data_IF_544276535164
#
_entry.id   IF_544276535164
#
_cell.length_a   1.000
_cell.length_b   1.000
_cell.length_c   1.000
_cell.angle_alpha   90.00
_cell.angle_beta   90.00
_cell.angle_gamma   90.00
#
_symmetry.space_group_name_H-M   'P 1'
#
loop_
_entity.id
_entity.type
_entity.pdbx_description
1 polymer ?
#
# COMPACT_ATOMS: atom_id res chain seq x y z
N UNK A 1 11.01 -12.84 -10.33
CA UNK A 1 10.64 -12.54 -9.50
C UNK A 1 11.85 -12.08 -8.67
N UNK A 2 12.41 -12.99 -8.21
CA UNK A 2 13.39 -12.89 -7.08
C UNK A 2 14.54 -11.85 -7.09
N UNK A 3 14.81 -11.26 -8.68
CA UNK A 3 15.67 -10.27 -8.89
C UNK A 3 15.26 -8.86 -8.75
N UNK A 4 13.94 -8.72 -9.23
CA UNK A 4 12.81 -7.60 -8.97
C UNK A 4 13.00 -7.57 -7.48
N UNK A 5 12.48 -8.40 -7.01
CA UNK A 5 11.94 -7.90 -5.15
C UNK A 5 13.04 -7.57 -4.27
N UNK A 6 14.58 -8.26 -4.54
CA UNK A 6 15.99 -7.80 -4.28
C UNK A 6 16.15 -6.01 -4.63
N UNK A 7 15.78 -6.24 -5.99
CA UNK A 7 16.36 -5.08 -6.65
C UNK A 7 15.20 -3.74 -5.97
N UNK A 8 14.21 -4.00 -5.73
CA UNK A 8 13.20 -2.70 -5.21
C UNK A 8 13.41 -2.86 -3.41
N UNK A 9 13.91 -3.87 -2.98
CA UNK A 9 14.33 -3.88 -1.55
C UNK A 9 15.64 -2.80 -1.67
N UNK A 10 16.09 -3.09 -2.26
CA UNK A 10 17.70 -2.09 -2.15
C UNK A 10 17.55 -0.67 -2.88
N UNK A 11 16.46 -0.65 -3.76
CA UNK A 11 15.81 0.67 -4.07
C UNK A 11 15.35 1.36 -2.86
N UNK A 12 14.44 1.05 -1.76
CA UNK A 12 14.13 1.41 -0.85
C UNK A 12 14.90 1.54 0.14
N UNK A 13 15.72 0.99 0.59
CA UNK A 13 16.63 0.69 1.53
C UNK A 13 17.53 1.83 1.26
N UNK A 14 18.82 2.13 -0.46
CA UNK A 14 19.22 2.97 -0.12
C UNK A 14 18.30 4.52 0.03
N UNK A 15 17.39 5.22 -0.80
CA UNK A 15 16.42 5.94 -0.54
C UNK A 15 16.72 6.28 1.17
N UNK A 16 16.34 5.08 1.70
CA UNK A 16 16.10 5.34 3.53
C UNK A 16 17.10 6.16 3.82
N UNK A 17 18.50 5.18 3.31
CA UNK A 17 19.64 5.54 3.98
C UNK A 17 20.08 7.35 3.69
N UNK A 18 19.35 7.45 2.56
CA UNK A 18 19.73 9.09 2.40
C UNK A 18 18.86 10.20 3.58
N UNK A 19 18.08 9.86 4.22
CA UNK A 19 17.24 10.11 5.14
C UNK A 19 16.11 11.05 4.66
N UNK A 20 15.40 9.80 3.43
CA UNK A 20 14.19 9.86 2.70
C UNK A 20 13.01 9.10 2.79
N UNK A 21 11.73 9.25 2.97
CA UNK A 21 11.13 8.52 3.23
C UNK A 21 10.92 7.84 2.37
N UNK A 22 10.07 6.67 1.90
CA UNK A 22 9.89 5.73 0.81
C UNK A 22 8.41 5.65 0.90
N UNK A 23 7.63 5.53 -0.33
CA UNK A 23 6.33 5.58 -0.21
C UNK A 23 5.92 4.53 -1.85
N UNK A 24 5.08 3.36 -1.51
CA UNK A 24 4.23 3.04 -2.78
C UNK A 24 3.44 2.70 -3.16
N UNK A 25 2.69 1.96 -3.96
CA UNK A 25 1.69 1.10 -4.43
C UNK A 25 1.27 -0.36 -4.04
N UNK A 26 0.47 -0.82 -3.09
CA UNK A 26 0.73 -2.27 -2.66
C UNK A 26 -0.35 -2.98 -3.75
N UNK A 27 -0.37 -3.38 -4.26
CA UNK A 27 -0.79 -4.05 -5.60
C UNK A 27 -1.04 -5.68 -5.76
N UNK A 28 -0.53 -6.58 -4.29
CA UNK A 28 -1.23 -7.66 -4.09
C UNK A 28 -0.57 -7.86 -2.54
N UNK A 29 -0.76 -9.28 -2.24
CA UNK A 29 -0.83 -9.48 -0.85
C UNK A 29 0.74 -9.89 -0.34
N UNK A 30 1.72 -10.54 -1.17
CA UNK A 30 2.58 -10.86 -0.80
C UNK A 30 3.95 -10.05 -0.69
N UNK A 31 3.61 -9.17 -1.42
CA UNK A 31 5.03 -7.90 -1.86
C UNK A 31 5.20 -7.08 -1.22
N UNK A 32 4.09 -7.10 0.16
CA UNK A 32 4.24 -6.19 1.27
C UNK A 32 5.09 -7.08 2.45
N UNK A 33 5.17 -7.87 2.43
CA UNK A 33 6.09 -8.68 3.14
C UNK A 33 7.62 -9.01 3.13
N UNK A 34 7.92 -8.62 1.55
CA UNK A 34 9.18 -8.01 1.37
C UNK A 34 9.83 -6.75 1.74
N UNK A 35 8.93 -5.70 1.54
CA UNK A 35 9.46 -4.36 1.43
C UNK A 35 8.94 -3.59 2.53
N UNK A 36 7.53 -3.92 3.18
CA UNK A 36 6.58 -3.05 3.66
C UNK A 36 7.45 -2.22 5.21
N UNK A 37 8.68 -2.88 5.90
CA UNK A 37 9.25 -2.07 6.39
C UNK A 37 10.21 -1.42 5.91
N UNK A 38 10.72 -0.70 4.86
CA UNK A 38 10.81 0.36 4.11
C UNK A 38 9.98 1.37 3.35
N UNK A 39 8.71 1.00 4.11
CA UNK A 39 7.65 2.33 3.34
C UNK A 39 6.94 2.53 4.66
N UNK A 40 6.98 4.43 4.60
CA UNK A 40 6.59 5.07 5.09
C UNK A 40 5.41 5.73 5.12
N UNK A 41 4.31 5.45 3.89
CA UNK A 41 3.29 5.31 3.63
C UNK A 41 2.66 4.64 2.48
N UNK A 42 2.00 3.68 2.17
CA UNK A 42 1.25 2.98 1.41
C UNK A 42 0.47 3.41 0.16
N UNK A 43 0.17 3.39 -0.98
CA UNK A 43 -1.15 3.45 -1.43
C UNK A 43 -2.06 2.34 -1.86
N UNK A 44 -3.20 2.25 -1.97
CA UNK A 44 -4.64 1.13 -2.64
C UNK A 44 -5.33 2.17 -3.69
N UNK A 45 -4.81 1.56 -5.05
CA UNK A 45 -4.80 2.09 -6.43
C UNK A 45 -6.30 2.05 -6.73
N UNK A 46 -6.86 3.21 -7.68
CA UNK A 46 -8.24 3.24 -7.61
C UNK A 46 -9.58 2.00 -7.89
N UNK A 47 -8.14 1.42 -9.34
CA UNK A 47 -8.70 -0.16 -9.69
C UNK A 47 -9.00 -1.31 -8.35
N UNK A 48 -8.46 -0.95 -7.27
CA UNK A 48 -8.66 -1.65 -6.32
C UNK A 48 -8.96 -1.64 -4.74
N UNK A 49 -9.25 0.58 -4.27
CA UNK A 49 -9.96 0.66 -3.63
C UNK A 49 -11.56 0.07 -3.24
N UNK A 50 -12.18 -0.49 -4.37
CA UNK A 50 -13.38 -1.43 -3.99
C UNK A 50 -12.76 -3.03 -3.23
N UNK A 51 -11.95 -3.18 -3.90
CA UNK A 51 -11.66 -4.86 -3.93
C UNK A 51 -11.27 -5.30 -1.96
N UNK A 52 -12.50 -6.01 -1.58
CA UNK A 52 -12.06 -5.86 0.07
C UNK A 52 -11.26 -6.65 0.55
N UNK A 53 -9.92 -7.64 -0.67
CA UNK A 53 -8.89 -8.31 0.13
C UNK A 53 -7.78 -6.70 0.14
N UNK A 54 -7.68 -5.51 -0.71
CA UNK A 54 -6.95 -4.60 -0.54
C UNK A 54 -7.39 -3.51 0.63
N UNK A 55 -8.55 -3.58 1.34
CA UNK A 55 -8.89 -3.19 2.39
C UNK A 55 -8.43 -3.61 3.72
N UNK A 56 -8.57 -5.21 3.42
CA UNK A 56 -7.85 -6.49 4.70
C UNK A 56 -6.05 -6.30 4.51
N UNK A 57 -5.63 -5.92 2.95
CA UNK A 57 -4.66 -5.50 3.28
C UNK A 57 -4.10 -4.29 4.45
N UNK A 58 -4.58 -3.44 4.08
CA UNK A 58 -4.54 -2.12 4.28
C UNK A 58 -4.54 -1.53 5.62
N UNK A 59 -5.84 -2.75 6.87
CA UNK A 59 -6.03 -3.01 7.82
C UNK A 59 -4.71 -3.80 8.99
N UNK A 60 -3.42 -4.56 8.29
CA UNK A 60 -3.14 -4.91 8.76
C UNK A 60 -0.85 -4.49 8.54
N UNK A 61 -1.46 -3.35 7.40
CA UNK A 61 0.27 -2.58 7.04
C UNK A 61 0.52 -1.46 8.42
N UNK A 62 1.53 -1.99 8.47
CA UNK A 62 2.44 -1.04 9.76
C UNK A 62 2.57 0.38 8.73
N UNK A 63 2.53 1.25 8.19
CA UNK A 63 2.52 2.09 7.62
C UNK A 63 0.82 2.73 7.34
N UNK A 64 -0.04 4.26 7.51
CA UNK A 64 -0.33 5.18 6.99
C UNK A 64 -1.09 4.57 5.69
N UNK A 65 -1.93 4.45 5.26
CA UNK A 65 -2.75 4.12 3.90
C UNK A 65 -3.61 5.05 3.05
N UNK A 66 -3.42 5.61 1.98
CA UNK A 66 -4.53 6.51 1.27
C UNK A 66 -5.00 5.68 0.08
N UNK A 67 -6.48 5.66 0.17
CA UNK A 67 -7.17 5.20 -0.91
C UNK A 67 -7.54 6.09 -2.17
N UNK A 68 -7.04 5.76 -3.20
CA UNK A 68 -7.67 6.39 -4.43
C UNK A 68 -9.12 6.61 -4.50
N UNK A 69 -9.88 7.56 -5.26
CA UNK A 69 -11.44 7.26 -5.64
C UNK A 69 -11.73 6.34 -6.84
N UNK A 70 -12.38 6.24 -7.25
CA UNK A 70 -12.51 5.04 -8.33
C UNK A 70 -12.39 5.55 -9.08
N UNK A 71 -12.15 5.01 -10.90
CA UNK A 71 -11.95 5.41 -11.74
C UNK A 71 -12.80 5.88 -12.54
N UNK A 72 -13.98 6.07 -11.91
CA UNK A 72 -15.07 7.05 -12.41
C UNK A 72 -15.39 8.36 -11.64
N UNK A 73 -14.29 8.40 -10.57
CA UNK A 73 -14.46 9.96 -9.94
C UNK A 73 -15.15 9.44 -8.80
N UNK A 74 -16.02 8.35 -8.52
CA UNK A 74 -16.54 8.12 -6.79
C UNK A 74 -15.76 8.44 -5.72
N UNK A 75 -16.04 9.51 -5.02
CA UNK A 75 -15.07 9.43 -3.31
C UNK A 75 -15.43 8.87 -2.06
N UNK A 76 -16.89 7.85 -2.64
CA UNK A 76 -17.67 7.22 -1.54
C UNK A 76 -16.84 6.04 -1.54
N UNK A 77 -15.94 5.40 -2.28
CA UNK A 77 -15.37 4.08 -2.07
C UNK A 77 -14.46 4.23 -1.02
N UNK A 78 -13.49 5.46 -1.54
CA UNK A 78 -12.51 5.66 -1.20
C UNK A 78 -13.06 5.70 0.82
N UNK A 79 -13.53 6.68 0.93
CA UNK A 79 -13.93 7.04 2.39
C UNK A 79 -14.66 5.85 3.05
N UNK A 80 -15.27 4.81 1.74
CA UNK A 80 -15.99 3.23 2.67
C UNK A 80 -14.68 2.18 3.16
N UNK A 81 -13.49 2.48 2.04
CA UNK A 81 -12.48 1.72 2.35
C UNK A 81 -11.66 2.30 3.22
N UNK A 82 -11.51 3.57 3.75
CA UNK A 82 -10.79 4.14 5.44
C UNK A 82 -11.57 3.62 6.40
N UNK A 83 -13.23 3.42 6.13
CA UNK A 83 -14.07 2.95 7.32
C UNK A 83 -13.57 1.19 7.35
N UNK A 84 -12.79 0.92 6.39
CA UNK A 84 -13.21 -0.69 6.22
C UNK A 84 -11.56 -1.05 6.87
N UNK A 85 -10.66 -0.70 6.36
CA UNK A 85 -9.15 -0.88 7.26
C UNK A 85 -9.28 -0.36 7.85
N UNK A 86 -9.75 0.61 8.95
CA UNK A 86 -9.91 0.84 10.46
C UNK A 86 -10.20 -0.19 11.13
N UNK A 87 -11.19 -1.10 10.93
CA UNK A 87 -11.74 -2.50 11.84
C UNK A 87 -10.55 -3.52 11.55
N UNK A 88 -10.24 -4.49 12.52
CA UNK A 88 -9.43 -5.26 12.45
C UNK A 88 -10.32 -6.71 11.34
N UNK A 89 -9.56 -7.44 10.67
CA UNK A 89 -9.87 -8.93 10.19
C UNK A 89 -8.84 -9.66 9.95
#
# INVERSE_FOLDING_TARGET
IDKGLRMARNVLSAVNNLGLPAATEFLDMATPQYIADLVAWGAIGARTTESQIHRELASGLSCPVGFKNGTDGNLRIAAEAVKSAAQPH
#
